data_IF_834540396974
#
_entry.id   IF_834540396974
#
_cell.length_a   1.000
_cell.length_b   1.000
_cell.length_c   1.000
_cell.angle_alpha   90.00
_cell.angle_beta   90.00
_cell.angle_gamma   90.00
#
_symmetry.space_group_name_H-M   'P 1'
#
loop_
_entity.id
_entity.type
_entity.pdbx_description
1 polymer ?
2 non-polymer ?
3 non-polymer ?
4 non-polymer ?
5 non-polymer ?
6 non-polymer ?
7 non-polymer ?
8 non-polymer ?
9 non-polymer ?
10 water ?
#
# COMPACT_ATOMS: atom_id res chain seq x y z
N UNK A 1 -14.96 28.46 -1.47
CA UNK A 1 -15.54 28.74 -0.16
C UNK A 1 -14.76 28.03 0.92
N UNK A 2 -14.82 28.57 2.15
CA UNK A 2 -14.23 27.93 3.32
C UNK A 2 -15.32 27.17 4.05
N UNK A 3 -15.11 25.85 4.27
CA UNK A 3 -16.06 24.99 4.95
C UNK A 3 -15.55 24.54 6.30
N UNK A 4 -16.48 24.17 7.21
CA UNK A 4 -16.15 23.57 8.51
C UNK A 4 -16.46 22.05 8.50
N UNK A 5 -17.45 21.63 7.69
CA UNK A 5 -17.86 20.24 7.56
C UNK A 5 -17.77 19.80 6.11
N UNK A 6 -17.41 18.54 5.87
CA UNK A 6 -17.35 17.99 4.52
C UNK A 6 -17.45 16.47 4.64
N UNK A 7 -18.62 15.93 4.33
CA UNK A 7 -18.89 14.52 4.55
C UNK A 7 -18.80 14.25 6.05
N UNK A 8 -17.96 13.28 6.46
CA UNK A 8 -17.72 12.99 7.88
C UNK A 8 -16.44 13.71 8.45
N UNK A 9 -15.81 14.63 7.68
CA UNK A 9 -14.65 15.38 8.17
C UNK A 9 -15.13 16.69 8.83
N UNK A 10 -14.45 17.11 9.91
CA UNK A 10 -14.76 18.33 10.67
C UNK A 10 -13.45 19.06 10.94
N UNK A 11 -13.41 20.39 10.70
CA UNK A 11 -12.23 21.21 11.05
C UNK A 11 -11.93 21.03 12.57
N UNK A 12 -10.63 20.92 12.90
CA UNK A 12 -10.05 20.67 14.23
C UNK A 12 -9.85 19.15 14.56
N UNK A 13 -10.32 18.23 13.71
CA UNK A 13 -10.10 16.80 13.99
C UNK A 13 -8.62 16.43 13.83
N UNK A 14 -8.20 15.37 14.51
CA UNK A 14 -6.85 14.85 14.43
C UNK A 14 -6.82 13.89 13.22
N UNK A 15 -5.78 13.94 12.40
CA UNK A 15 -5.76 13.23 11.12
C UNK A 15 -4.30 12.81 10.76
N UNK A 16 -4.14 11.89 9.76
CA UNK A 16 -2.85 11.57 9.18
C UNK A 16 -2.76 12.28 7.80
N UNK A 17 -1.59 12.82 7.50
CA UNK A 17 -1.33 13.51 6.24
C UNK A 17 -0.08 13.00 5.56
N UNK A 18 -0.07 13.01 4.22
CA UNK A 18 1.08 12.56 3.44
C UNK A 18 2.08 13.71 3.27
N UNK A 19 3.33 13.53 3.73
CA UNK A 19 4.40 14.53 3.53
C UNK A 19 5.08 14.31 2.16
N UNK A 20 5.92 15.28 1.74
CA UNK A 20 6.65 15.21 0.46
C UNK A 20 7.64 14.03 0.41
N UNK A 21 8.01 13.48 1.58
CA UNK A 21 8.89 12.31 1.65
C UNK A 21 8.12 11.01 1.27
N UNK A 22 6.77 11.09 1.10
CA UNK A 22 5.86 9.96 0.79
C UNK A 22 5.53 9.11 2.01
N UNK A 23 5.96 9.56 3.23
CA UNK A 23 5.60 8.88 4.48
C UNK A 23 4.50 9.72 5.16
N UNK A 24 3.64 9.05 5.97
CA UNK A 24 2.44 9.69 6.56
C UNK A 24 2.61 9.95 8.05
N UNK A 25 2.13 11.12 8.51
CA UNK A 25 2.37 11.63 9.86
C UNK A 25 1.16 12.31 10.43
N UNK A 26 1.12 12.39 11.77
CA UNK A 26 0.00 12.94 12.51
C UNK A 26 -0.07 14.45 12.41
N UNK A 27 -1.29 14.96 12.31
CA UNK A 27 -1.55 16.38 12.26
C UNK A 27 -2.97 16.73 12.59
N UNK A 28 -3.31 18.01 12.44
CA UNK A 28 -4.66 18.53 12.72
C UNK A 28 -5.24 19.15 11.44
N UNK A 29 -6.53 18.87 11.13
CA UNK A 29 -7.21 19.47 9.98
C UNK A 29 -7.63 20.89 10.38
N UNK A 30 -7.00 21.93 9.80
CA UNK A 30 -7.24 23.32 10.21
C UNK A 30 -8.13 24.09 9.22
N UNK A 31 -8.37 23.56 8.02
CA UNK A 31 -9.25 24.23 7.05
C UNK A 31 -9.70 23.27 5.93
N UNK A 32 -10.86 23.56 5.34
CA UNK A 32 -11.38 22.83 4.17
C UNK A 32 -11.74 23.92 3.16
N UNK A 33 -11.17 23.86 1.94
CA UNK A 33 -11.39 24.88 0.90
C UNK A 33 -12.01 24.24 -0.34
N UNK A 34 -12.92 24.97 -1.02
CA UNK A 34 -13.48 24.50 -2.30
C UNK A 34 -13.18 25.50 -3.41
N UNK A 35 -12.96 24.99 -4.63
CA UNK A 35 -12.79 25.81 -5.84
C UNK A 35 -13.61 25.13 -6.95
N UNK A 36 -14.90 25.43 -6.98
CA UNK A 36 -15.82 24.81 -7.92
C UNK A 36 -16.11 23.37 -7.52
N UNK A 37 -15.77 22.37 -8.36
CA UNK A 37 -16.01 20.97 -7.95
C UNK A 37 -14.88 20.34 -7.10
N UNK A 38 -13.72 21.00 -7.04
CA UNK A 38 -12.57 20.49 -6.30
C UNK A 38 -12.57 20.86 -4.83
N UNK A 39 -11.87 20.05 -4.00
CA UNK A 39 -11.76 20.28 -2.54
C UNK A 39 -10.31 20.09 -2.09
N UNK A 40 -9.84 20.95 -1.18
CA UNK A 40 -8.49 20.84 -0.58
C UNK A 40 -8.59 20.88 0.93
N UNK A 41 -7.63 20.24 1.61
CA UNK A 41 -7.61 20.09 3.07
C UNK A 41 -6.29 20.59 3.65
N UNK A 42 -6.34 21.65 4.47
CA UNK A 42 -5.13 22.21 5.08
C UNK A 42 -4.81 21.47 6.40
N UNK A 43 -3.60 20.87 6.48
CA UNK A 43 -3.18 20.10 7.65
C UNK A 43 -2.00 20.78 8.32
N UNK A 44 -2.05 20.89 9.67
CA UNK A 44 -0.90 21.36 10.43
C UNK A 44 -0.28 20.11 11.07
N UNK A 45 0.95 19.76 10.66
CA UNK A 45 1.65 18.59 11.21
C UNK A 45 2.17 18.89 12.61
N UNK A 46 2.34 17.85 13.45
CA UNK A 46 2.80 18.02 14.84
C UNK A 46 4.23 18.57 14.94
N UNK A 47 5.16 18.01 14.18
CA UNK A 47 6.56 18.44 14.19
C UNK A 47 7.00 18.92 12.82
N UNK A 48 6.15 19.72 12.14
CA UNK A 48 6.44 20.23 10.80
C UNK A 48 5.60 21.48 10.50
N UNK A 49 5.62 21.91 9.24
CA UNK A 49 4.84 23.05 8.80
C UNK A 49 3.42 22.65 8.43
N UNK A 50 2.86 23.34 7.42
CA UNK A 50 1.51 23.09 6.95
C UNK A 50 1.55 22.65 5.48
N UNK A 51 0.56 21.85 5.05
CA UNK A 51 0.42 21.44 3.66
C UNK A 51 -1.05 21.60 3.26
N UNK A 52 -1.30 21.99 2.03
CA UNK A 52 -2.65 22.03 1.47
C UNK A 52 -2.76 20.80 0.58
N UNK A 53 -3.53 19.79 1.04
CA UNK A 53 -3.55 18.47 0.41
C UNK A 53 -4.87 18.11 -0.23
N UNK A 54 -4.84 17.24 -1.25
CA UNK A 54 -6.06 16.69 -1.85
C UNK A 54 -6.60 15.61 -0.91
N UNK A 55 -7.88 15.25 -1.08
CA UNK A 55 -8.56 14.28 -0.21
C UNK A 55 -7.99 12.86 -0.18
N UNK A 56 -7.28 12.44 -1.25
CA UNK A 56 -6.65 11.10 -1.34
C UNK A 56 -5.26 11.08 -0.62
N UNK A 57 -4.83 12.24 -0.08
CA UNK A 57 -3.56 12.39 0.63
C UNK A 57 -3.75 12.71 2.13
N UNK A 58 -4.94 12.38 2.66
CA UNK A 58 -5.26 12.43 4.11
C UNK A 58 -5.93 11.09 4.49
N UNK A 59 -5.71 10.64 5.73
CA UNK A 59 -6.26 9.37 6.22
C UNK A 59 -6.77 9.52 7.64
N UNK A 60 -7.78 8.71 8.03
CA UNK A 60 -8.32 8.75 9.40
C UNK A 60 -7.32 8.15 10.38
N UNK A 61 -7.29 8.66 11.60
CA UNK A 61 -6.37 8.15 12.63
C UNK A 61 -7.09 7.10 13.50
N UNK A 62 -7.68 6.10 12.86
CA UNK A 62 -8.32 4.98 13.53
C UNK A 62 -8.28 3.78 12.59
N UNK A 63 -8.43 2.58 13.14
CA UNK A 63 -8.36 1.36 12.36
C UNK A 63 -9.75 1.04 11.81
N UNK A 64 -9.87 0.70 10.52
CA UNK A 64 -11.21 0.42 9.98
C UNK A 64 -11.76 -0.94 10.41
N UNK A 65 -13.08 -1.06 10.68
CA UNK A 65 -13.64 -2.40 10.91
C UNK A 65 -13.60 -3.20 9.60
N UNK A 66 -13.46 -4.53 9.70
CA UNK A 66 -13.26 -5.41 8.53
C UNK A 66 -14.37 -5.32 7.46
N UNK A 67 -15.63 -5.04 7.82
CA UNK A 67 -16.72 -4.95 6.83
C UNK A 67 -16.60 -3.72 5.89
N UNK A 68 -15.71 -2.74 6.23
CA UNK A 68 -15.52 -1.54 5.41
C UNK A 68 -14.34 -1.68 4.43
N UNK A 69 -13.56 -2.77 4.51
CA UNK A 69 -12.40 -2.96 3.64
C UNK A 69 -12.67 -4.02 2.58
N UNK A 70 -12.28 -3.74 1.34
CA UNK A 70 -12.47 -4.64 0.19
C UNK A 70 -11.15 -4.79 -0.50
N UNK A 71 -11.06 -5.78 -1.42
CA UNK A 71 -9.92 -5.87 -2.32
C UNK A 71 -9.98 -4.57 -3.18
N UNK A 72 -8.88 -3.84 -3.21
CA UNK A 72 -8.84 -2.56 -3.92
C UNK A 72 -8.99 -1.34 -3.04
N UNK A 73 -9.30 -1.52 -1.73
CA UNK A 73 -9.42 -0.38 -0.81
C UNK A 73 -8.05 0.36 -0.67
N UNK A 74 -8.08 1.70 -0.63
CA UNK A 74 -6.88 2.53 -0.50
C UNK A 74 -6.57 2.78 0.99
N UNK A 75 -5.37 2.38 1.45
CA UNK A 75 -4.99 2.46 2.86
C UNK A 75 -3.60 3.02 3.06
N UNK A 76 -3.31 3.35 4.31
CA UNK A 76 -1.97 3.61 4.78
C UNK A 76 -1.65 2.45 5.75
N UNK A 77 -0.45 1.83 5.64
CA UNK A 77 -0.10 0.68 6.50
C UNK A 77 1.34 0.74 7.03
N UNK A 78 1.60 0.01 8.13
CA UNK A 78 2.95 -0.06 8.71
C UNK A 78 3.92 -0.71 7.70
N UNK A 79 5.04 -0.03 7.43
CA UNK A 79 6.03 -0.41 6.40
C UNK A 79 7.41 -0.58 7.05
N UNK A 80 8.04 -1.75 6.85
CA UNK A 80 9.34 -2.07 7.47
C UNK A 80 10.50 -1.72 6.53
N UNK A 81 11.38 -0.82 6.96
CA UNK A 81 12.56 -0.41 6.18
C UNK A 81 13.81 -0.57 7.06
N UNK A 82 14.51 -1.70 6.89
CA UNK A 82 15.65 -2.01 7.73
C UNK A 82 15.21 -2.23 9.16
N UNK A 83 15.74 -1.43 10.10
CA UNK A 83 15.31 -1.51 11.51
C UNK A 83 14.31 -0.37 11.86
N UNK A 84 13.93 0.48 10.86
CA UNK A 84 12.95 1.55 11.07
C UNK A 84 11.57 1.12 10.56
N UNK A 85 10.52 1.83 11.03
CA UNK A 85 9.13 1.56 10.65
C UNK A 85 8.44 2.88 10.26
N UNK A 86 7.74 2.90 9.12
CA UNK A 86 7.02 4.08 8.62
C UNK A 86 5.56 3.74 8.32
N UNK A 87 4.76 4.78 8.04
CA UNK A 87 3.40 4.62 7.52
C UNK A 87 3.44 5.01 6.02
N UNK A 88 3.12 4.06 5.14
CA UNK A 88 3.23 4.20 3.69
C UNK A 88 1.90 3.76 3.00
N UNK A 89 1.57 4.38 1.86
CA UNK A 89 0.31 4.08 1.16
C UNK A 89 0.36 2.78 0.37
N UNK A 90 -0.81 2.14 0.27
CA UNK A 90 -0.96 0.91 -0.47
C UNK A 90 -2.39 0.56 -0.82
N UNK A 91 -2.57 -0.65 -1.39
CA UNK A 91 -3.86 -1.19 -1.82
C UNK A 91 -4.08 -2.54 -1.14
N UNK A 92 -5.29 -2.78 -0.61
CA UNK A 92 -5.63 -4.07 -0.01
C UNK A 92 -5.74 -5.15 -1.16
N UNK A 93 -4.92 -6.23 -1.08
CA UNK A 93 -4.94 -7.33 -2.07
C UNK A 93 -5.69 -8.59 -1.56
N UNK A 94 -5.76 -8.77 -0.22
CA UNK A 94 -6.53 -9.85 0.42
C UNK A 94 -7.04 -9.36 1.73
N UNK A 95 -8.24 -9.82 2.11
CA UNK A 95 -8.83 -9.58 3.43
C UNK A 95 -8.66 -10.86 4.28
N UNK A 96 -8.85 -10.77 5.62
CA UNK A 96 -8.65 -11.97 6.48
C UNK A 96 -9.42 -13.24 6.09
N UNK A 97 -8.72 -14.39 6.08
CA UNK A 97 -9.32 -15.70 5.80
C UNK A 97 -8.42 -16.81 6.37
N UNK A 98 -8.83 -18.09 6.26
CA UNK A 98 -8.10 -19.21 6.87
C UNK A 98 -6.75 -19.46 6.22
N UNK A 99 -6.65 -19.40 4.87
CA UNK A 99 -5.37 -19.67 4.18
C UNK A 99 -4.30 -18.60 4.44
N UNK A 100 -4.68 -17.36 4.83
CA UNK A 100 -3.67 -16.32 5.15
C UNK A 100 -3.56 -16.04 6.67
N UNK A 101 -4.11 -16.97 7.52
CA UNK A 101 -4.12 -16.86 8.98
C UNK A 101 -4.70 -15.53 9.47
N UNK A 102 -5.81 -15.09 8.83
CA UNK A 102 -6.56 -13.89 9.23
C UNK A 102 -5.74 -12.59 9.23
N UNK A 103 -5.04 -12.29 8.14
CA UNK A 103 -4.26 -11.06 8.02
C UNK A 103 -4.69 -10.34 6.73
N UNK A 104 -4.24 -9.10 6.54
CA UNK A 104 -4.48 -8.37 5.30
C UNK A 104 -3.23 -8.39 4.45
N UNK A 105 -3.35 -8.66 3.14
CA UNK A 105 -2.22 -8.54 2.21
C UNK A 105 -2.24 -7.14 1.62
N UNK A 106 -1.12 -6.40 1.75
CA UNK A 106 -0.98 -5.06 1.22
C UNK A 106 0.00 -5.04 0.07
N UNK A 107 -0.35 -4.34 -1.02
CA UNK A 107 0.54 -4.02 -2.14
C UNK A 107 0.86 -2.51 -2.04
N UNK A 108 2.08 -2.18 -1.60
CA UNK A 108 2.51 -0.79 -1.41
C UNK A 108 2.75 -0.09 -2.74
N UNK A 109 2.62 1.26 -2.73
CA UNK A 109 2.77 2.11 -3.92
C UNK A 109 4.14 1.92 -4.65
N UNK A 110 5.20 1.52 -3.91
CA UNK A 110 6.53 1.36 -4.49
C UNK A 110 6.85 -0.08 -4.99
N UNK A 111 5.86 -0.99 -4.97
CA UNK A 111 6.05 -2.36 -5.48
C UNK A 111 6.29 -3.43 -4.43
N UNK A 112 6.52 -3.06 -3.16
CA UNK A 112 6.71 -4.07 -2.13
C UNK A 112 5.35 -4.62 -1.66
N UNK A 113 5.37 -5.77 -0.98
CA UNK A 113 4.15 -6.43 -0.49
C UNK A 113 4.37 -7.03 0.88
N UNK A 114 3.35 -7.01 1.74
CA UNK A 114 3.46 -7.55 3.10
C UNK A 114 2.11 -7.91 3.73
N UNK A 115 2.11 -8.85 4.69
CA UNK A 115 0.92 -9.19 5.47
C UNK A 115 0.94 -8.31 6.74
N UNK A 116 -0.19 -7.70 7.10
CA UNK A 116 -0.30 -6.85 8.29
C UNK A 116 -1.59 -7.20 9.06
N UNK A 117 -1.70 -6.74 10.33
CA UNK A 117 -2.91 -6.93 11.13
C UNK A 117 -3.86 -5.68 10.95
N UNK A 118 -5.11 -5.78 11.44
CA UNK A 118 -6.09 -4.67 11.38
C UNK A 118 -5.59 -3.45 12.17
N UNK A 119 -4.79 -3.67 13.21
CA UNK A 119 -4.26 -2.60 14.03
C UNK A 119 -3.06 -1.88 13.37
N UNK A 120 -2.63 -2.32 12.18
CA UNK A 120 -1.51 -1.71 11.46
C UNK A 120 -1.99 -0.97 10.17
N UNK A 121 -3.35 -0.77 10.03
CA UNK A 121 -3.97 -0.16 8.83
C UNK A 121 -4.75 1.07 9.19
N UNK A 122 -4.79 2.06 8.29
CA UNK A 122 -5.60 3.30 8.42
C UNK A 122 -6.27 3.58 7.06
N UNK A 123 -7.58 3.93 7.00
CA UNK A 123 -8.20 4.17 5.69
C UNK A 123 -7.99 5.59 5.17
N UNK A 124 -7.69 5.70 3.87
CA UNK A 124 -7.54 7.02 3.23
C UNK A 124 -8.97 7.67 3.12
N UNK A 125 -9.08 8.98 3.40
CA UNK A 125 -10.38 9.66 3.51
C UNK A 125 -11.19 9.67 2.24
N UNK A 126 -10.64 10.23 1.17
CA UNK A 126 -11.39 10.42 -0.09
C UNK A 126 -10.62 9.74 -1.24
N UNK A 127 -10.69 8.41 -1.33
CA UNK A 127 -9.97 7.71 -2.41
C UNK A 127 -10.53 8.03 -3.79
N UNK A 128 -9.73 7.82 -4.85
CA UNK A 128 -10.24 8.01 -6.21
C UNK A 128 -11.20 6.87 -6.57
N UNK A 129 -12.10 7.11 -7.54
CA UNK A 129 -13.09 6.13 -8.02
C UNK A 129 -12.36 4.82 -8.43
N UNK A 130 -11.32 4.96 -9.27
CA UNK A 130 -10.39 3.89 -9.59
C UNK A 130 -9.22 4.10 -8.64
N UNK A 131 -9.25 3.42 -7.49
CA UNK A 131 -8.34 3.66 -6.34
C UNK A 131 -6.82 3.67 -6.68
N UNK A 132 -6.42 2.89 -7.67
CA UNK A 132 -5.00 2.75 -8.09
C UNK A 132 -4.49 3.93 -8.94
N UNK A 133 -5.38 4.80 -9.44
CA UNK A 133 -4.99 5.88 -10.37
C UNK A 133 -4.05 6.95 -9.80
N UNK A 134 -3.85 6.98 -8.46
CA UNK A 134 -2.89 7.94 -7.86
C UNK A 134 -1.55 7.25 -7.48
N UNK A 135 -1.29 6.04 -8.01
CA UNK A 135 -0.02 5.36 -7.81
C UNK A 135 0.92 5.93 -8.88
N UNK A 136 2.01 6.59 -8.46
CA UNK A 136 2.94 7.27 -9.39
C UNK A 136 3.69 6.31 -10.33
N UNK A 137 4.20 5.19 -9.81
CA UNK A 137 4.99 4.25 -10.62
C UNK A 137 4.08 3.52 -11.63
N UNK A 138 4.37 3.67 -12.95
CA UNK A 138 3.54 3.14 -14.02
C UNK A 138 3.43 1.59 -14.02
N UNK A 139 4.56 0.87 -13.85
CA UNK A 139 4.53 -0.60 -13.85
C UNK A 139 3.72 -1.14 -12.66
N UNK A 140 3.86 -0.50 -11.47
CA UNK A 140 3.09 -0.89 -10.26
C UNK A 140 1.62 -0.66 -10.49
N UNK A 141 1.26 0.55 -10.95
CA UNK A 141 -0.14 0.94 -11.17
C UNK A 141 -0.86 -0.03 -12.13
N UNK A 142 -0.25 -0.36 -13.28
CA UNK A 142 -0.85 -1.26 -14.28
C UNK A 142 -0.99 -2.70 -13.76
N UNK A 143 -0.02 -3.19 -12.96
CA UNK A 143 -0.14 -4.52 -12.37
C UNK A 143 -1.31 -4.55 -11.36
N UNK A 144 -1.40 -3.52 -10.50
CA UNK A 144 -2.45 -3.48 -9.48
C UNK A 144 -3.85 -3.32 -10.11
N UNK A 145 -3.99 -2.51 -11.18
CA UNK A 145 -5.27 -2.40 -11.89
C UNK A 145 -5.74 -3.79 -12.41
N UNK A 146 -4.85 -4.51 -13.11
CA UNK A 146 -5.18 -5.84 -13.65
C UNK A 146 -5.53 -6.81 -12.50
N UNK A 147 -4.76 -6.78 -11.40
CA UNK A 147 -5.02 -7.64 -10.24
C UNK A 147 -6.44 -7.36 -9.63
N UNK A 148 -6.71 -6.11 -9.27
CA UNK A 148 -7.96 -5.74 -8.60
C UNK A 148 -9.20 -6.03 -9.48
N UNK A 149 -9.13 -5.69 -10.78
CA UNK A 149 -10.27 -5.89 -11.68
C UNK A 149 -10.49 -7.39 -12.04
N UNK A 150 -9.40 -8.22 -12.07
CA UNK A 150 -9.55 -9.65 -12.41
C UNK A 150 -9.90 -10.51 -11.19
N UNK A 151 -9.62 -10.03 -9.96
CA UNK A 151 -9.90 -10.76 -8.70
C UNK A 151 -11.38 -11.28 -8.68
N UNK A 152 -11.68 -12.55 -8.30
CA UNK A 152 -10.82 -13.57 -7.66
C UNK A 152 -9.96 -14.45 -8.59
N UNK A 153 -9.91 -14.15 -9.90
CA UNK A 153 -9.05 -14.90 -10.83
C UNK A 153 -7.60 -14.40 -10.63
N UNK A 154 -6.75 -15.24 -9.99
CA UNK A 154 -5.38 -14.86 -9.62
C UNK A 154 -4.38 -15.89 -10.08
N UNK A 155 -3.74 -15.72 -11.25
CA UNK A 155 -2.67 -16.65 -11.62
C UNK A 155 -1.47 -16.51 -10.66
N UNK A 156 -0.94 -17.64 -10.16
CA UNK A 156 0.23 -17.66 -9.26
C UNK A 156 1.08 -18.87 -9.57
N UNK A 157 2.39 -18.81 -9.25
CA UNK A 157 3.28 -19.96 -9.41
C UNK A 157 3.34 -20.73 -8.08
N UNK A 158 3.18 -22.06 -8.14
CA UNK A 158 3.30 -22.93 -6.97
C UNK A 158 4.78 -23.16 -6.72
N UNK A 159 5.30 -22.76 -5.54
CA UNK A 159 6.72 -22.88 -5.23
C UNK A 159 6.97 -23.62 -3.90
N UNK A 160 8.09 -24.36 -3.82
CA UNK A 160 8.49 -25.08 -2.60
C UNK A 160 9.88 -24.63 -2.16
N UNK A 161 10.15 -24.68 -0.84
CA UNK A 161 11.47 -24.34 -0.28
C UNK A 161 12.56 -25.20 -0.93
N UNK A 162 13.66 -24.54 -1.34
CA UNK A 162 14.79 -25.20 -2.00
C UNK A 162 14.76 -25.12 -3.52
N UNK A 163 13.62 -24.74 -4.09
CA UNK A 163 13.47 -24.65 -5.54
C UNK A 163 14.31 -23.49 -6.14
N UNK A 164 15.04 -23.79 -7.23
CA UNK A 164 15.89 -22.81 -7.91
C UNK A 164 15.11 -22.14 -9.04
N UNK A 165 15.09 -20.80 -9.07
CA UNK A 165 14.40 -20.04 -10.14
C UNK A 165 15.17 -18.76 -10.46
N UNK A 166 14.71 -18.02 -11.48
CA UNK A 166 15.30 -16.74 -11.84
C UNK A 166 14.36 -15.63 -11.39
N UNK A 167 14.91 -14.59 -10.73
CA UNK A 167 14.12 -13.46 -10.24
C UNK A 167 14.67 -12.16 -10.80
N UNK A 168 13.76 -11.23 -11.11
CA UNK A 168 14.10 -9.95 -11.67
C UNK A 168 14.55 -8.96 -10.60
N UNK A 169 15.53 -8.12 -10.95
CA UNK A 169 15.99 -7.01 -10.10
C UNK A 169 16.75 -6.02 -10.99
N UNK A 170 16.31 -4.76 -11.03
CA UNK A 170 16.91 -3.70 -11.85
C UNK A 170 17.09 -4.09 -13.34
N UNK A 171 16.04 -4.66 -13.94
CA UNK A 171 16.01 -4.93 -15.38
C UNK A 171 16.60 -6.25 -15.87
N UNK A 172 17.23 -7.06 -15.00
CA UNK A 172 17.85 -8.34 -15.46
C UNK A 172 17.43 -9.53 -14.59
N UNK A 173 17.74 -10.75 -15.06
CA UNK A 173 17.42 -12.01 -14.36
C UNK A 173 18.57 -12.47 -13.47
N UNK A 174 18.29 -12.81 -12.20
CA UNK A 174 19.31 -13.26 -11.25
C UNK A 174 19.00 -14.64 -10.75
N UNK A 175 20.05 -15.46 -10.55
CA UNK A 175 19.90 -16.80 -10.00
C UNK A 175 19.45 -16.68 -8.57
N UNK A 176 18.40 -17.41 -8.20
CA UNK A 176 17.83 -17.28 -6.87
C UNK A 176 17.19 -18.58 -6.40
N UNK A 177 16.83 -18.64 -5.11
CA UNK A 177 16.31 -19.85 -4.47
C UNK A 177 15.15 -19.52 -3.55
N UNK A 178 14.14 -20.41 -3.52
CA UNK A 178 12.99 -20.23 -2.62
C UNK A 178 13.39 -20.65 -1.21
N UNK A 179 13.33 -19.72 -0.25
CA UNK A 179 13.70 -20.01 1.13
C UNK A 179 12.51 -20.41 1.96
N UNK A 180 11.36 -19.76 1.73
CA UNK A 180 10.18 -19.92 2.57
C UNK A 180 8.92 -19.45 1.81
N UNK A 181 7.76 -20.04 2.13
CA UNK A 181 6.46 -19.62 1.56
C UNK A 181 5.54 -19.29 2.73
N UNK A 182 4.84 -18.15 2.64
CA UNK A 182 3.86 -17.74 3.66
C UNK A 182 2.61 -17.22 2.89
N UNK A 183 1.57 -18.05 2.80
CA UNK A 183 0.37 -17.73 2.05
C UNK A 183 0.64 -17.37 0.59
N UNK A 184 0.28 -16.14 0.19
CA UNK A 184 0.48 -15.67 -1.19
C UNK A 184 1.87 -15.05 -1.43
N UNK A 185 2.79 -15.05 -0.41
CA UNK A 185 4.12 -14.48 -0.56
C UNK A 185 5.21 -15.55 -0.51
N UNK A 186 6.36 -15.27 -1.14
CA UNK A 186 7.52 -16.17 -1.13
C UNK A 186 8.77 -15.37 -0.74
N UNK A 187 9.63 -15.93 0.13
CA UNK A 187 10.88 -15.30 0.50
C UNK A 187 11.95 -15.86 -0.44
N UNK A 188 12.52 -14.98 -1.28
CA UNK A 188 13.50 -15.36 -2.30
C UNK A 188 14.90 -14.95 -1.86
N UNK A 189 15.87 -15.88 -1.96
CA UNK A 189 17.27 -15.58 -1.66
C UNK A 189 18.02 -15.30 -2.96
N UNK A 190 18.60 -14.10 -3.10
CA UNK A 190 19.41 -13.77 -4.28
C UNK A 190 20.81 -14.39 -4.04
N UNK A 191 21.20 -15.38 -4.88
CA UNK A 191 22.39 -16.20 -4.60
C UNK A 191 23.74 -15.47 -4.65
N UNK A 192 23.93 -14.52 -5.58
CA UNK A 192 25.22 -13.79 -5.64
C UNK A 192 25.37 -12.80 -4.47
N UNK A 193 24.31 -12.03 -4.15
CA UNK A 193 24.36 -11.01 -3.10
C UNK A 193 24.05 -11.59 -1.68
N UNK A 194 23.48 -12.82 -1.61
CA UNK A 194 23.15 -13.49 -0.35
C UNK A 194 22.22 -12.65 0.55
N UNK A 195 21.23 -11.99 -0.06
CA UNK A 195 20.21 -11.21 0.66
C UNK A 195 18.83 -11.63 0.18
N UNK A 196 17.80 -11.48 1.04
CA UNK A 196 16.44 -11.98 0.78
C UNK A 196 15.43 -10.86 0.51
N UNK A 197 14.29 -11.24 -0.10
CA UNK A 197 13.16 -10.33 -0.32
C UNK A 197 11.86 -11.14 -0.33
N UNK A 198 10.78 -10.60 0.28
CA UNK A 198 9.44 -11.19 0.21
C UNK A 198 8.76 -10.70 -1.08
N UNK A 199 8.32 -11.61 -1.95
CA UNK A 199 7.71 -11.25 -3.23
C UNK A 199 6.34 -11.97 -3.39
N UNK A 200 5.34 -11.27 -3.97
CA UNK A 200 4.01 -11.85 -4.26
C UNK A 200 4.16 -12.98 -5.28
N UNK A 201 3.55 -14.18 -5.02
CA UNK A 201 3.70 -15.36 -5.91
C UNK A 201 3.11 -15.21 -7.34
N UNK A 202 2.35 -14.15 -7.57
CA UNK A 202 1.83 -13.83 -8.91
C UNK A 202 2.61 -12.70 -9.59
N UNK A 203 3.73 -12.26 -8.99
CA UNK A 203 4.50 -11.16 -9.57
C UNK A 203 5.23 -11.58 -10.85
N UNK A 204 5.30 -10.67 -11.84
CA UNK A 204 6.02 -10.90 -13.09
C UNK A 204 7.54 -10.83 -12.88
N UNK A 205 7.99 -10.43 -11.67
CA UNK A 205 9.41 -10.47 -11.31
C UNK A 205 9.89 -11.93 -11.14
N UNK A 206 8.96 -12.90 -11.00
CA UNK A 206 9.30 -14.33 -10.93
C UNK A 206 9.24 -14.87 -12.35
N UNK A 207 10.32 -15.49 -12.83
CA UNK A 207 10.41 -15.93 -14.25
C UNK A 207 9.26 -16.84 -14.69
N UNK A 208 8.80 -17.83 -13.87
CA UNK A 208 7.67 -18.66 -14.31
C UNK A 208 6.37 -17.87 -14.57
N UNK A 209 6.18 -16.71 -13.88
CA UNK A 209 5.02 -15.84 -14.11
C UNK A 209 5.25 -14.92 -15.32
N UNK A 210 6.50 -14.49 -15.52
CA UNK A 210 6.85 -13.64 -16.65
C UNK A 210 6.56 -14.35 -17.98
N UNK A 211 6.80 -15.69 -18.03
CA UNK A 211 6.59 -16.50 -19.24
C UNK A 211 5.29 -17.30 -19.11
X LIG B 1 10.51 4.80 13.61
X LIG B 1 11.32 3.69 13.21
X LIG B 1 11.03 6.09 12.95
X LIG B 1 11.08 5.91 11.55
X LIG C 1 9.83 -3.42 -6.31
X LIG C 1 9.45 -4.16 -7.53
X LIG C 1 9.52 -4.54 -4.98
X LIG C 1 11.61 -3.42 -6.32
X LIG D 1 3.07 14.97 -1.75
X LIG D 1 3.81 13.77 -1.86
X LIG D 1 2.41 15.00 -0.36
X LIG D 1 1.02 14.90 -0.49
X LIG E 1 4.46 11.31 13.79
X LIG E 1 4.15 12.66 14.28
X LIG E 1 5.64 11.35 12.94
X LIG E 1 3.30 10.80 13.02
X LIG E 1 4.70 10.42 14.93
X LIG F 1 17.84 1.30 8.74
X LIG F 1 18.47 2.38 9.50
X LIG F 1 17.77 1.67 7.32
X LIG F 1 18.64 0.07 8.88
X LIG F 1 16.50 1.06 9.24
X LIG G 1 -4.66 -6.98 16.00
X LIG G 1 -5.31 -6.10 15.03
X LIG G 1 -3.23 -6.67 16.07
X LIG G 1 -4.83 -8.38 15.60
X LIG G 1 -5.25 -6.78 17.34
X LIG H 1 -3.82 12.19 19.52
X LIG H 1 -2.50 12.68 19.13
X LIG H 1 -4.78 12.47 18.44
X LIG H 1 -4.27 12.87 20.73
X LIG H 1 -3.76 10.74 19.75
X LIG I 1 -15.93 8.30 -5.94
X LIG I 1 -15.92 9.52 -6.76
X LIG I 1 -16.41 7.18 -6.75
X LIG I 1 -14.57 8.01 -5.46
X LIG I 1 -16.82 8.48 -4.80
X LIG J 1 7.57 21.74 -5.60
X LIG K 1 -12.64 10.13 -8.47
X LIG L 1 -1.99 16.71 -2.48
X LIG M 1 -16.61 28.11 -5.60
X LIG N 1 3.31 -7.98 -7.22
X LIG N 1 4.64 -5.80 -10.69
X LIG N 1 4.32 -6.19 -9.40
X LIG N 1 4.87 -5.49 -8.32
X LIG N 1 5.74 -4.42 -8.56
X LIG N 1 1.92 -5.86 -6.71
X LIG N 1 3.37 -6.80 -6.42
X LIG N 1 3.54 -6.93 -5.00
X LIG N 1 4.62 -5.91 -6.96
X LIG N 1 5.49 -4.74 -10.93
X LIG N 1 6.06 -4.04 -9.87
X LIG N 1 7.03 -2.93 -10.13
X LIG N 1 7.39 -2.59 -11.23
X LIG N 1 7.48 -2.36 -9.00
X LIG N 1 8.50 -1.34 -9.17
X LIG O 1 -11.53 12.29 -5.37
X LIG O 1 -12.28 11.13 -5.05
X LIG O 1 -10.14 12.23 -4.67
X LIG O 1 -10.15 12.99 -3.50
X LIG P 1 8.96 -6.41 1.17
X LIG P 1 7.99 -6.93 0.27
X LIG P 1 8.53 -6.57 2.60
X LIG P 1 8.59 -5.32 3.29
X LIG P 1 7.60 -4.39 2.88
X LIG P 1 7.36 -3.43 3.95
X LIG P 1 7.02 -4.07 5.17
X LIG Q 1 -7.85 -16.49 -0.34
X LIG Q 1 -8.85 -15.93 -1.19
X LIG Q 1 -6.66 -15.59 -0.21
X LIG Q 1 -5.45 -16.34 -0.42
X LIG Q 1 -4.93 -16.97 0.74
X LIG Q 1 -3.46 -16.75 0.82
X LIG Q 1 -2.81 -17.79 1.51
X LIG R 1 2.28 -16.64 9.62
X LIG R 1 3.62 -16.51 9.24
X LIG R 1 1.93 -15.77 10.78
X LIG R 1 0.53 -15.81 11.03
X LIG R 1 0.09 -14.87 12.01
X LIG R 1 -1.40 -14.71 11.91
X LIG R 1 -1.85 -13.56 12.60
X LIG S 1 -11.47 29.53 -0.53
X LIG S 1 -12.64 29.94 -0.67
X LIG S 1 -10.68 29.87 0.39
X LIG S 1 -10.93 28.53 -1.58
X LIG T 1 4.80 -12.45 5.18
X LIG T 1 5.72 -13.47 4.99
X LIG T 1 5.52 -11.21 5.62
X LIG T 1 4.74 -10.11 5.24
X LIG U 1 9.52 13.19 7.49
X LIG U 1 8.88 12.30 6.59
X LIG U 1 9.88 12.47 8.77
X LIG U 1 11.24 12.02 8.71
X LIG U 1 9.69 13.37 9.97
X LIG U 1 8.33 13.77 10.11
#
# INVERSE_FOLDING_TARGET
ENLYFQGDLIVSMRILGKKRTKTWHKGTLIAIQTVGPGKKYKVKFDNKGKSLLSGNHIAYDYHPPADKLYVGSRVVAKYKDGNQVWLYAGIVAETPNVKNKLRFLIFFDDGYASYVTQSELYPICRPLKKTWEDIEDISCRDFIEEYVTAYPNRPMVLLKSGQLIKTEWEGTWWKSRVEEVDGSLVRILFLDDKRCEWIYRGSTRLEPMFS
EDO C1 O1 C2 O2
DMS S O C1 C2
EDO C1 O1 C2 O2
SO4 S O1 O2 O3 O4
SO4 S O1 O2 O3 O4
SO4 S O1 O2 O3 O4
SO4 S O1 O2 O3 O4
SO4 S O1 O2 O3 O4
CL CL
CL CL
CL CL
CL CL
6SU O3 C4 C5 C6 C7 C8 S O2 N C3 C2 C1 O1 O C
EDO C1 O1 C2 O2
PEG C1 O1 C2 O2 C3 C4 O4
PEG C1 O1 C2 O2 C3 C4 O4
PEG C1 O1 C2 O2 C3 C4 O4
ACT C O OXT CH3
EDO C1 O1 C2 O2
GOL C1 O1 C2 O2 C3 O3
#
